data_IF_315976577761
#
_entry.id   IF_315976577761
#
_cell.length_a   1.000
_cell.length_b   1.000
_cell.length_c   1.000
_cell.angle_alpha   90.00
_cell.angle_beta   90.00
_cell.angle_gamma   90.00
#
_symmetry.space_group_name_H-M   'P 1'
#
loop_
_entity.id
_entity.type
_entity.pdbx_description
1 polymer ?
#
# COMPACT_ATOMS: atom_id res chain seq x y z
N UNK A 1 23.17 13.64 -4.64
CA UNK A 1 22.48 14.43 -3.35
C UNK A 1 22.45 15.65 -3.82
N UNK A 2 21.75 16.84 -4.14
CA UNK A 2 21.92 18.21 -4.05
C UNK A 2 21.12 19.02 -3.55
N UNK A 3 21.82 19.98 -2.45
CA UNK A 3 20.80 20.72 -1.23
C UNK A 3 20.96 22.19 -1.63
N UNK A 4 19.64 22.42 -2.23
CA UNK A 4 18.99 23.85 -2.56
C UNK A 4 17.59 24.27 -1.45
N UNK A 5 18.04 25.74 -1.35
CA UNK A 5 16.76 26.01 -0.83
C UNK A 5 15.83 25.38 0.65
N UNK A 6 16.74 24.58 1.79
CA UNK A 6 16.64 23.76 3.04
C UNK A 6 16.03 22.85 2.16
N UNK A 7 16.35 22.22 1.01
CA UNK A 7 15.91 20.65 0.16
C UNK A 7 17.07 20.40 0.24
N UNK A 8 17.17 19.14 0.05
CA UNK A 8 17.85 17.77 -0.21
C UNK A 8 17.19 17.25 -1.16
N UNK A 9 17.81 17.08 -2.19
CA UNK A 9 17.26 16.13 -3.56
C UNK A 9 18.07 14.92 -3.94
N UNK A 10 17.23 14.34 -4.32
CA UNK A 10 18.00 12.85 -4.44
C UNK A 10 17.06 11.71 -4.53
N UNK A 11 17.47 10.65 -5.09
CA UNK A 11 16.62 9.26 -5.40
C UNK A 11 16.38 8.68 -4.43
N UNK A 12 15.29 8.49 -3.53
CA UNK A 12 15.24 7.97 -2.03
C UNK A 12 15.09 8.37 -0.97
N UNK A 13 15.63 9.86 -0.93
CA UNK A 13 16.03 10.69 -0.46
C UNK A 13 14.78 10.56 0.66
N UNK A 14 13.39 10.31 0.07
CA UNK A 14 12.05 10.71 0.80
C UNK A 14 11.42 9.44 0.95
N UNK A 15 11.68 8.47 0.27
CA UNK A 15 10.89 7.05 0.25
C UNK A 15 12.47 5.90 0.34
N UNK A 16 12.60 5.94 1.19
CA UNK A 16 12.74 6.40 2.47
C UNK A 16 13.56 6.23 3.28
N UNK A 17 14.65 6.71 2.51
CA UNK A 17 16.35 6.94 3.33
C UNK A 17 16.55 7.72 4.27
N UNK A 18 15.49 9.21 4.39
CA UNK A 18 15.38 9.90 5.16
C UNK A 18 14.61 9.45 6.37
N UNK A 19 13.64 8.42 6.25
CA UNK A 19 13.21 8.19 7.64
C UNK A 19 13.87 7.00 7.88
N UNK A 20 14.46 6.10 7.30
CA UNK A 20 15.41 5.09 8.05
C UNK A 20 17.15 5.70 8.84
N UNK A 21 17.33 7.14 8.28
CA UNK A 21 17.90 7.78 8.79
C UNK A 21 17.75 8.31 10.05
N UNK A 22 16.48 8.89 10.28
CA UNK A 22 15.47 9.23 11.51
C UNK A 22 15.69 8.26 12.00
N UNK A 23 15.09 7.05 12.06
CA UNK A 23 15.04 6.19 13.16
C UNK A 23 16.08 4.92 13.99
N UNK A 24 17.30 5.29 12.86
CA UNK A 24 18.96 5.12 13.65
C UNK A 24 19.04 6.44 14.73
N UNK A 25 19.14 7.66 14.25
CA UNK A 25 19.10 8.90 15.22
C UNK A 25 18.49 8.99 16.37
N UNK A 26 17.42 8.68 16.14
CA UNK A 26 16.02 8.52 17.59
C UNK A 26 16.37 7.22 18.42
N UNK A 27 16.94 5.93 17.93
CA UNK A 27 17.63 5.18 18.58
C UNK A 27 18.78 5.41 19.45
N UNK A 28 19.85 5.92 18.08
CA UNK A 28 20.82 6.33 19.17
C UNK A 28 20.76 7.53 19.66
N UNK A 29 20.11 8.09 20.02
CA UNK A 29 19.58 9.45 20.94
C UNK A 29 19.50 9.10 22.48
N UNK A 30 18.55 7.79 22.30
CA UNK A 30 17.81 6.94 23.26
C UNK A 30 19.19 6.02 24.10
N UNK A 31 19.87 5.32 23.30
CA UNK A 31 21.03 5.02 23.99
C UNK A 31 21.92 5.75 24.40
N UNK A 32 22.67 6.71 24.04
CA UNK A 32 22.86 7.83 24.33
C UNK A 32 22.71 8.34 25.33
N UNK A 33 21.83 8.77 25.97
CA UNK A 33 21.05 9.49 27.12
C UNK A 33 20.38 8.09 28.19
N UNK A 34 20.38 6.78 27.90
CA UNK A 34 20.36 5.99 28.61
C UNK A 34 18.79 5.73 28.90
N UNK A 35 18.08 6.23 28.00
CA UNK A 35 16.70 6.72 27.81
C UNK A 35 16.04 5.06 27.28
N UNK A 36 16.51 4.34 26.97
CA UNK A 36 16.19 3.20 26.40
C UNK A 36 15.84 2.02 26.97
N UNK A 37 16.18 2.11 28.04
CA UNK A 37 15.97 0.66 28.71
C UNK A 37 14.73 0.72 29.17
N UNK A 38 13.80 -0.14 29.31
CA UNK A 38 13.86 -1.81 28.87
C UNK A 38 13.52 -2.23 27.87
N UNK A 39 13.22 -0.80 26.72
CA UNK A 39 12.45 -1.56 25.05
C UNK A 39 13.67 -2.14 24.51
N UNK A 40 13.38 -3.28 23.95
CA UNK A 40 14.19 -3.98 22.73
C UNK A 40 13.74 -3.36 21.37
N UNK A 41 14.56 -3.10 20.60
CA UNK A 41 14.26 -2.27 19.11
C UNK A 41 14.45 -3.44 18.00
N UNK A 42 13.69 -3.83 17.19
CA UNK A 42 14.22 -4.43 16.06
C UNK A 42 13.91 -3.29 14.61
N UNK A 43 15.31 -3.22 13.91
CA UNK A 43 15.28 -2.62 12.79
C UNK A 43 14.73 -3.94 12.11
N UNK A 44 13.78 -3.41 10.87
CA UNK A 44 13.76 -4.54 9.32
C UNK A 44 13.45 -4.09 8.43
N UNK A 45 14.25 -4.48 7.49
CA UNK A 45 14.90 -3.05 6.03
C UNK A 45 14.88 -4.07 5.00
N UNK A 46 13.88 -4.39 4.58
CA UNK A 46 13.40 -5.28 3.75
C UNK A 46 13.83 -5.18 1.89
N UNK A 47 14.20 -5.53 0.90
CA UNK A 47 14.97 -4.83 0.00
C UNK A 47 13.69 -4.52 -1.40
N UNK A 48 12.66 -5.31 -1.05
CA UNK A 48 10.90 -5.46 -2.17
C UNK A 48 9.94 -5.04 -1.60
N UNK A 49 10.07 -4.04 -1.26
CA UNK A 49 8.73 -3.27 -0.71
C UNK A 49 8.38 -2.53 -1.44
N UNK A 50 9.01 -1.87 -2.64
CA UNK A 50 9.00 -1.01 -3.78
C UNK A 50 8.14 -2.04 -5.35
N UNK A 51 8.15 -3.19 -4.76
CA UNK A 51 7.48 -4.58 -5.55
C UNK A 51 6.37 -4.94 -5.19
N UNK A 52 6.33 -4.68 -3.76
CA UNK A 52 5.04 -5.37 -2.53
C UNK A 52 5.63 -6.36 -1.67
N UNK A 53 6.89 -6.54 -1.68
CA UNK A 53 7.44 -7.12 -0.40
C UNK A 53 6.76 -8.54 -0.49
N UNK A 54 7.05 -9.12 -1.92
CA UNK A 54 6.81 -10.57 -2.23
C UNK A 54 7.53 -11.81 -1.58
N UNK A 55 8.59 -11.58 -1.52
CA UNK A 55 9.82 -12.31 -0.61
C UNK A 55 9.79 -12.18 0.55
N UNK A 56 10.14 -10.76 1.12
CA UNK A 56 10.37 -10.38 2.51
C UNK A 56 8.81 -10.56 3.60
N UNK A 57 7.56 -10.19 3.04
CA UNK A 57 6.14 -10.30 3.90
C UNK A 57 6.27 -11.40 4.91
N UNK A 58 6.79 -12.69 4.31
CA UNK A 58 6.66 -13.56 5.77
C UNK A 58 7.44 -13.58 6.59
N UNK A 59 8.85 -13.27 6.50
CA UNK A 59 9.56 -12.33 7.18
C UNK A 59 9.61 -11.23 7.97
N UNK A 60 8.53 -10.62 7.47
CA UNK A 60 8.36 -9.37 7.83
C UNK A 60 7.18 -9.42 9.43
N UNK A 61 6.00 -10.19 8.61
CA UNK A 61 5.08 -10.87 9.95
C UNK A 61 5.65 -11.50 10.75
N UNK A 62 6.81 -12.75 10.89
CA UNK A 62 7.65 -13.49 11.93
C UNK A 62 8.07 -12.43 13.01
N UNK A 63 9.09 -11.31 12.27
CA UNK A 63 9.59 -10.46 13.38
C UNK A 63 9.06 -9.92 13.41
N UNK A 64 7.77 -9.05 13.58
CA UNK A 64 6.42 -8.42 14.16
C UNK A 64 5.70 -8.67 15.25
N UNK A 65 5.77 -10.00 14.74
CA UNK A 65 4.86 -11.47 15.65
C UNK A 65 4.98 -11.28 17.49
N UNK A 66 6.02 -11.00 17.56
CA UNK A 66 6.80 -10.68 19.03
C UNK A 66 6.95 -8.80 19.16
N UNK A 67 6.11 -7.95 18.55
CA UNK A 67 6.41 -6.80 18.52
C UNK A 67 5.39 -6.11 19.69
N UNK A 68 5.70 -5.05 20.75
CA UNK A 68 4.08 -4.82 21.12
C UNK A 68 3.87 -3.57 20.15
N UNK A 69 4.14 -3.34 19.23
CA UNK A 69 3.86 -2.29 18.22
C UNK A 69 4.61 -2.04 17.26
N UNK A 70 4.69 -1.70 15.83
CA UNK A 70 5.17 -1.32 14.79
C UNK A 70 5.02 -0.13 14.15
N UNK A 71 6.39 0.99 14.44
CA UNK A 71 6.55 2.08 14.02
C UNK A 71 7.14 2.57 12.10
N UNK A 72 6.14 2.73 11.30
CA UNK A 72 6.41 2.46 10.23
C UNK A 72 7.06 4.15 9.90
N UNK A 73 9.00 4.19 8.77
CA UNK A 73 9.57 4.91 8.83
C UNK A 73 9.20 5.71 7.21
N UNK A 74 8.08 5.03 6.62
CA UNK A 74 7.67 5.49 5.28
C UNK A 74 7.93 7.36 5.87
N UNK A 75 7.28 7.74 4.60
CA UNK A 75 7.00 9.43 4.49
C UNK A 75 5.96 9.91 5.23
N UNK A 76 6.12 11.02 6.01
CA UNK A 76 5.24 11.35 6.16
C UNK A 76 3.85 11.86 4.98
N UNK A 77 2.58 12.29 4.83
CA UNK A 77 1.85 12.91 4.10
C UNK A 77 2.53 14.24 3.72
N UNK A 78 2.80 13.75 2.46
CA UNK A 78 2.98 15.17 1.50
C UNK A 78 2.36 16.72 1.92
N UNK A 79 3.29 17.98 1.90
CA UNK A 79 2.73 18.79 2.50
C UNK A 79 1.81 19.02 3.67
N UNK A 80 1.68 18.45 4.31
CA UNK A 80 0.75 18.49 5.17
C UNK A 80 1.35 18.05 6.53
N UNK A 81 2.67 17.18 6.48
CA UNK A 81 3.59 16.52 7.20
C UNK A 81 2.40 15.25 8.31
N UNK A 82 0.97 14.72 7.95
CA UNK A 82 0.24 14.48 9.06
C UNK A 82 1.05 13.03 8.89
N UNK A 83 0.73 11.55 9.82
CA UNK A 83 1.40 10.55 10.09
C UNK A 83 -0.27 9.91 9.19
N UNK A 84 0.28 8.84 8.72
CA UNK A 84 -0.44 8.04 8.31
C UNK A 84 -1.69 6.94 9.59
N UNK A 85 -2.73 6.93 9.39
CA UNK A 85 -3.42 6.33 10.11
C UNK A 85 -4.25 5.14 9.97
N UNK A 86 -4.19 5.32 8.52
CA UNK A 86 -5.19 4.22 7.20
C UNK A 86 -4.76 3.94 6.00
N UNK A 87 -4.08 3.03 5.27
CA UNK A 87 -3.61 2.70 4.38
C UNK A 87 -4.52 1.87 3.56
N UNK A 88 -4.97 2.10 2.29
CA UNK A 88 -5.86 1.21 1.37
C UNK A 88 -4.98 -0.40 1.16
N UNK A 89 -5.70 -1.62 1.02
CA UNK A 89 -5.15 -2.59 0.56
C UNK A 89 -4.92 -2.60 -0.87
N UNK A 90 -4.48 -3.76 -1.76
CA UNK A 90 -4.48 -3.95 -2.88
C UNK A 90 -4.18 -5.24 -3.12
N UNK A 91 -5.08 -5.23 -4.27
CA UNK A 91 -4.69 -6.86 -4.86
C UNK A 91 -4.51 -6.65 -6.69
N UNK A 92 -4.10 -7.61 -7.01
CA UNK A 92 -4.11 -7.46 -8.91
C UNK A 92 -4.63 -8.53 -8.66
N UNK A 93 -4.49 -8.99 -10.47
CA UNK A 93 -5.81 -9.50 -11.05
C UNK A 93 -5.32 -10.05 -12.63
N UNK A 94 -5.60 -11.03 -13.13
CA UNK A 94 -5.07 -11.25 -14.37
C UNK A 94 -6.43 -12.06 -14.97
N UNK A 95 -7.04 -11.45 -16.03
CA UNK A 95 -8.06 -12.13 -16.78
C UNK A 95 -7.89 -12.14 -17.85
N UNK A 96 -8.17 -13.84 -18.27
CA UNK A 96 -7.53 -14.30 -19.78
C UNK A 96 -8.90 -15.26 -19.99
N UNK A 97 -8.90 -14.55 -20.96
CA UNK A 97 -10.45 -15.34 -22.01
C UNK A 97 -9.98 -15.76 -23.41
N UNK A 98 -10.68 -16.35 -23.63
CA UNK A 98 -10.56 -17.70 -24.76
C UNK A 98 -11.81 -17.47 -25.09
N UNK A 99 -11.41 -17.75 -26.52
CA UNK A 99 -12.62 -17.71 -26.99
C UNK A 99 -12.64 -18.78 -28.82
N UNK A 100 -13.10 -18.25 -29.59
CA UNK A 100 -12.42 -19.60 -30.96
C UNK A 100 -12.12 -18.54 -32.21
N UNK A 101 -11.01 -18.37 -33.02
CA UNK A 101 -10.95 -17.89 -34.12
C UNK A 101 -12.03 -18.58 -35.17
N UNK A 102 -12.49 -17.39 -36.24
CA UNK A 102 -12.79 -17.69 -37.45
C UNK A 102 -12.92 -16.74 -38.15
N UNK A 103 -12.80 -17.02 -39.65
CA UNK A 103 -13.04 -15.84 -40.67
C UNK A 103 -14.25 -14.84 -40.34
N UNK A 104 -14.13 -13.43 -40.08
CA UNK A 104 -14.69 -12.35 -40.00
C UNK A 104 -15.84 -12.25 -41.01
N UNK A 105 -15.74 -12.56 -41.96
CA UNK A 105 -16.31 -12.32 -43.28
C UNK A 105 -17.32 -13.21 -43.83
N UNK A 106 -16.22 -14.70 -43.97
CA UNK A 106 -17.10 -15.86 -44.25
C UNK A 106 -17.95 -16.85 -43.66
N UNK A 107 -17.31 -16.58 -42.24
CA UNK A 107 -17.93 -18.13 -41.70
C UNK A 107 -18.22 -17.21 -40.03
N UNK A 108 -18.57 -15.87 -39.93
CA UNK A 108 -18.44 -15.46 -38.39
C UNK A 108 -19.17 -15.85 -37.04
N UNK A 109 -19.94 -16.80 -37.82
CA UNK A 109 -20.72 -18.02 -36.59
C UNK A 109 -20.41 -18.87 -36.28
N UNK A 110 -19.01 -19.32 -36.93
CA UNK A 110 -18.39 -20.64 -35.96
C UNK A 110 -17.01 -19.88 -35.16
N UNK A 111 -17.21 -18.64 -34.95
CA UNK A 111 -16.41 -17.94 -33.99
C UNK A 111 -17.16 -17.79 -32.47
N UNK A 112 -16.11 -17.13 -31.61
CA UNK A 112 -16.17 -16.62 -30.34
C UNK A 112 -15.30 -15.35 -30.00
N UNK A 113 -15.92 -14.71 -30.02
CA UNK A 113 -14.57 -13.52 -29.79
C UNK A 113 -14.53 -13.04 -28.16
N UNK A 114 -13.09 -13.14 -28.01
CA UNK A 114 -12.96 -13.46 -26.74
C UNK A 114 -12.85 -11.44 -26.85
N UNK A 115 -12.40 -10.83 -27.61
CA UNK A 115 -12.89 -9.21 -27.76
C UNK A 115 -13.68 -8.53 -26.87
N UNK A 116 -15.31 -9.40 -27.73
CA UNK A 116 -16.50 -9.10 -27.37
C UNK A 116 -16.47 -9.08 -25.81
N UNK A 117 -16.22 -10.89 -25.42
CA UNK A 117 -16.46 -11.42 -24.00
C UNK A 117 -16.06 -10.04 -22.97
N UNK A 118 -14.63 -9.99 -23.72
CA UNK A 118 -13.79 -9.04 -22.91
C UNK A 118 -14.39 -7.35 -22.76
N UNK A 119 -14.98 -7.02 -23.13
CA UNK A 119 -15.59 -5.78 -23.38
C UNK A 119 -16.71 -5.73 -22.08
N UNK A 120 -17.79 -6.89 -21.72
CA UNK A 120 -18.32 -7.17 -20.96
C UNK A 120 -17.33 -7.51 -19.61
N UNK A 121 -16.24 -8.45 -19.10
CA UNK A 121 -16.19 -8.28 -18.36
C UNK A 121 -15.78 -7.19 -17.72
N UNK A 122 -14.52 -6.01 -18.59
CA UNK A 122 -14.31 -5.06 -18.17
C UNK A 122 -15.42 -4.31 -17.64
N UNK A 123 -17.03 -3.92 -18.41
CA UNK A 123 -18.07 -3.36 -17.76
C UNK A 123 -18.16 -4.04 -16.70
N UNK A 124 -18.52 -5.73 -15.91
CA UNK A 124 -18.68 -6.07 -14.96
C UNK A 124 -17.66 -5.97 -14.03
N UNK A 125 -16.09 -5.97 -14.08
CA UNK A 125 -15.39 -5.50 -13.17
C UNK A 125 -15.27 -4.44 -12.94
N UNK A 126 -15.60 -2.82 -13.27
CA UNK A 126 -15.83 -1.92 -13.05
C UNK A 126 -17.32 -1.36 -12.73
N UNK A 127 -18.20 -1.80 -12.25
CA UNK A 127 -19.36 -2.30 -11.79
C UNK A 127 -19.49 -2.27 -10.46
N UNK A 128 -17.96 -3.46 -9.90
CA UNK A 128 -17.77 -3.68 -8.64
C UNK A 128 -16.84 -2.28 -7.70
N UNK A 129 -17.15 -1.44 -8.64
CA UNK A 129 -16.34 0.72 -7.91
C UNK A 129 -17.46 0.53 -6.99
N UNK A 130 -17.27 0.96 -5.53
CA UNK A 130 -17.84 1.80 -4.50
C UNK A 130 -17.21 2.80 -3.42
N UNK A 131 -17.28 3.97 -4.24
CA UNK A 131 -16.57 5.17 -3.80
C UNK A 131 -16.61 5.66 -2.57
N UNK A 132 -18.22 5.12 -1.99
CA UNK A 132 -18.53 5.45 -0.51
C UNK A 132 -18.14 4.77 0.41
N UNK A 133 -17.73 3.03 -0.07
CA UNK A 133 -16.57 2.41 0.75
C UNK A 133 -15.10 2.76 0.38
N UNK A 134 -14.84 3.47 -0.64
CA UNK A 134 -13.61 3.86 -1.06
C UNK A 134 -13.36 2.48 -1.57
N UNK A 135 -13.72 1.65 -2.15
CA UNK A 135 -13.59 0.73 -3.26
C UNK A 135 -12.93 1.23 -4.37
N UNK A 136 -11.78 0.78 -4.98
CA UNK A 136 -12.04 1.06 -6.32
C UNK A 136 -10.92 -0.07 -7.28
N UNK A 137 -11.95 -0.64 -8.27
CA UNK A 137 -11.79 -1.23 -9.21
C UNK A 137 -11.14 -1.11 -10.74
N UNK A 138 -10.46 -1.16 -10.95
CA UNK A 138 -9.28 -0.25 -12.33
C UNK A 138 -9.30 -1.52 -13.39
N UNK A 139 -9.59 -1.86 -14.20
CA UNK A 139 -9.14 -2.54 -15.44
C UNK A 139 -8.11 -1.61 -15.96
N UNK A 140 -6.73 -1.53 -15.88
CA UNK A 140 -5.53 -0.60 -16.60
C UNK A 140 -4.59 -1.52 -17.46
N UNK A 141 -4.43 -2.88 -17.84
CA UNK A 141 -4.00 -3.46 -18.93
C UNK A 141 -5.48 -4.15 -19.62
N UNK A 142 -5.86 -3.80 -21.22
CA UNK A 142 -6.34 -4.28 -21.91
C UNK A 142 -5.28 -4.96 -23.12
N UNK A 143 -5.41 -6.50 -23.44
CA UNK A 143 -4.92 -6.73 -24.59
C UNK A 143 -6.03 -7.78 -24.74
N UNK A 144 -5.61 -8.12 -27.17
CA UNK A 144 -6.37 -9.25 -27.54
C UNK A 144 -6.39 -8.71 -29.13
N UNK A 145 -6.51 -10.50 -29.72
CA UNK A 145 -6.51 -10.22 -30.81
C UNK A 145 -5.54 -10.35 -31.36
N UNK A 146 -5.31 -10.38 -32.81
CA UNK A 146 -4.37 -10.64 -33.70
C UNK A 146 -4.55 -9.89 -35.22
N UNK A 147 -5.65 -9.78 -35.73
CA UNK A 147 -5.46 -9.38 -37.38
C UNK A 147 -7.26 -9.12 -37.13
N UNK A 148 -7.93 -7.76 -38.19
CA UNK A 148 -8.89 -7.28 -38.28
C UNK A 148 -9.95 -8.31 -39.16
N UNK A 149 -9.41 -9.32 -39.53
CA UNK A 149 -10.14 -10.08 -40.30
C UNK A 149 -10.46 -11.83 -39.46
N UNK A 150 -10.14 -11.51 -38.68
CA UNK A 150 -10.11 -13.00 -37.77
C UNK A 150 -10.83 -12.35 -36.56
N UNK A 151 -11.72 -13.28 -36.01
CA UNK A 151 -12.72 -13.57 -34.94
C UNK A 151 -11.47 -13.33 -34.07
N UNK A 152 -11.48 -13.06 -33.18
CA UNK A 152 -10.40 -12.73 -31.94
C UNK A 152 -10.78 -14.28 -30.88
N UNK A 153 -9.58 -14.71 -30.83
CA UNK A 153 -9.75 -16.11 -29.89
C UNK A 153 -8.89 -16.22 -28.50
N UNK A 154 -8.22 -14.82 -28.05
CA UNK A 154 -7.93 -14.59 -27.02
C UNK A 154 -7.97 -13.27 -26.88
N UNK A 155 -8.00 -12.64 -25.24
CA UNK A 155 -7.98 -11.62 -24.78
C UNK A 155 -7.66 -11.85 -23.36
N UNK A 156 -6.58 -10.54 -22.21
CA UNK A 156 -6.20 -10.67 -21.32
C UNK A 156 -6.55 -9.44 -20.73
N UNK A 157 -6.98 -9.16 -19.31
CA UNK A 157 -6.83 -7.95 -18.90
C UNK A 157 -6.23 -7.96 -17.54
N UNK A 158 -5.21 -7.25 -16.94
CA UNK A 158 -4.66 -6.84 -15.93
C UNK A 158 -5.81 -5.79 -14.92
N UNK A 159 -5.68 -6.52 -13.46
CA UNK A 159 -6.78 -5.28 -12.69
C UNK A 159 -6.48 -4.88 -11.63
N UNK A 160 -6.43 -3.78 -11.26
CA UNK A 160 -5.63 -3.16 -9.98
C UNK A 160 -6.88 -3.39 -9.19
N UNK A 161 -7.35 -3.62 -7.92
CA UNK A 161 -7.89 -3.45 -6.71
C UNK A 161 -7.56 -2.57 -5.75
N UNK A 162 -8.50 -1.76 -5.32
CA UNK A 162 -7.77 -0.90 -3.80
C UNK A 162 -8.95 -0.89 -2.93
N UNK A 163 -8.70 -1.53 -1.62
CA UNK A 163 -10.32 -1.41 -0.83
C UNK A 163 -9.25 -0.62 0.87
N UNK A 164 -10.43 -0.33 1.74
CA UNK A 164 -10.11 0.60 3.07
C UNK A 164 -10.64 -0.54 4.01
N UNK A 165 -11.28 -1.65 3.95
CA UNK A 165 -11.30 -2.77 5.08
C UNK A 165 -11.15 -4.24 4.53
N UNK A 166 -10.98 -5.24 5.37
CA UNK A 166 -11.05 -6.80 4.86
C UNK A 166 -12.56 -7.29 4.78
N UNK A 167 -13.50 -6.04 4.94
CA UNK A 167 -14.88 -7.12 4.40
C UNK A 167 -14.90 -6.95 2.93
N UNK A 168 -14.37 -5.49 2.61
CA UNK A 168 -14.66 -5.28 1.25
C UNK A 168 -13.39 -6.03 0.39
N UNK A 169 -12.29 -6.53 0.87
CA UNK A 169 -11.03 -7.07 0.71
C UNK A 169 -12.42 -8.45 -0.01
N UNK A 170 -12.69 -8.98 0.74
CA UNK A 170 -13.27 -10.66 1.04
C UNK A 170 -14.83 -10.30 -0.26
N UNK A 171 -15.07 -9.27 -0.02
CA UNK A 171 -16.60 -9.26 -0.93
C UNK A 171 -15.84 -8.69 -2.35
N UNK A 172 -14.72 -7.62 -3.03
CA UNK A 172 -14.92 -8.13 -3.88
C UNK A 172 -13.76 -8.95 -4.80
N UNK A 173 -12.73 -9.44 -3.99
CA UNK A 173 -11.79 -10.33 -4.53
C UNK A 173 -12.65 -11.62 -4.55
N UNK A 174 -13.97 -12.23 -4.07
CA UNK A 174 -14.71 -13.43 -4.40
C UNK A 174 -15.55 -12.65 -5.66
N UNK A 175 -15.97 -11.92 -6.05
CA UNK A 175 -16.38 -11.45 -7.39
C UNK A 175 -15.61 -11.11 -8.57
N UNK A 176 -14.16 -10.97 -8.44
CA UNK A 176 -13.68 -10.38 -9.24
C UNK A 176 -13.26 -12.31 -9.37
N UNK A 177 -13.04 -13.28 -8.45
CA UNK A 177 -12.61 -14.87 -8.89
C UNK A 177 -13.85 -15.33 -9.50
N UNK A 178 -15.14 -15.20 -9.38
CA UNK A 178 -16.36 -15.51 -9.52
C UNK A 178 -17.15 -15.46 -10.84
N UNK A 179 -16.16 -14.49 -11.96
CA UNK A 179 -16.18 -14.05 -13.00
C UNK A 179 -16.66 -15.03 -13.96
N UNK A 180 -17.98 -15.19 -14.31
CA UNK A 180 -18.54 -16.12 -15.45
C UNK A 180 -18.65 -15.32 -16.87
N UNK A 181 -18.30 -16.28 -18.02
CA UNK A 181 -18.40 -16.09 -19.33
C UNK A 181 -19.66 -15.42 -19.82
N UNK A 182 -20.14 -14.21 -20.58
CA UNK A 182 -21.21 -13.73 -21.12
C UNK A 182 -21.43 -14.58 -22.18
N UNK A 183 -20.35 -14.87 -23.32
CA UNK A 183 -20.46 -15.44 -24.12
C UNK A 183 -20.52 -16.97 -24.48
N UNK A 184 -21.47 -17.13 -24.53
CA UNK A 184 -22.24 -19.22 -25.13
C UNK A 184 -20.42 -19.67 -25.39
N UNK A 185 -19.55 -20.87 -24.52
CA UNK A 185 -18.55 -21.10 -25.42
C UNK A 185 -17.27 -20.53 -25.30
N UNK A 186 -17.32 -19.08 -24.76
CA UNK A 186 -16.09 -18.38 -23.90
C UNK A 186 -15.86 -19.30 -22.82
N UNK A 187 -14.54 -19.02 -22.16
CA UNK A 187 -13.74 -19.39 -21.52
C UNK A 187 -13.13 -17.83 -20.70
N UNK A 188 -13.16 -18.08 -19.17
CA UNK A 188 -13.00 -16.62 -18.18
C UNK A 188 -11.67 -17.69 -17.34
N UNK A 189 -10.84 -17.49 -17.49
CA UNK A 189 -9.71 -18.22 -16.21
C UNK A 189 -9.17 -16.44 -15.20
N UNK A 190 -9.63 -16.46 -14.28
CA UNK A 190 -8.80 -15.10 -13.35
C UNK A 190 -7.74 -15.89 -12.39
N UNK A 191 -6.98 -15.29 -12.47
CA UNK A 191 -5.64 -15.22 -11.42
C UNK A 191 -5.40 -14.17 -10.88
N UNK A 192 -4.22 -14.47 -9.71
CA UNK A 192 -4.08 -13.77 -8.84
C UNK A 192 -5.35 -13.21 -7.55
N UNK A 193 -5.29 -12.32 -6.57
CA UNK A 193 -5.35 -11.78 -5.31
C UNK A 193 -5.02 -10.70 -4.78
N UNK A 194 -5.58 -10.62 -3.27
CA UNK A 194 -4.83 -9.66 -2.64
C UNK A 194 -3.25 -9.88 -2.49
N UNK A 195 -2.71 -8.55 -2.86
CA UNK A 195 -1.32 -8.75 -2.60
C UNK A 195 -1.00 -7.93 -1.20
N UNK A 196 -1.69 -6.81 -0.60
CA UNK A 196 -1.55 -6.34 0.53
C UNK A 196 -2.96 -6.21 1.01
N UNK A 197 -3.21 -6.44 2.87
CA UNK A 197 -4.12 -6.34 3.30
C UNK A 197 -4.58 -4.63 3.37
N UNK A 198 -5.40 -4.34 3.50
CA UNK A 198 -6.01 -2.98 4.12
C UNK A 198 -4.97 -2.97 5.65
N UNK A 199 -4.19 -1.44 6.16
CA UNK A 199 -4.21 -1.23 7.17
C UNK A 199 -5.44 -0.34 7.82
N UNK A 200 -5.96 -0.62 8.78
CA UNK A 200 -7.48 -0.02 8.89
C UNK A 200 -7.29 0.76 10.58
N UNK A 201 -8.17 1.44 10.78
CA UNK A 201 -8.15 2.13 11.60
C UNK A 201 -8.75 1.24 13.15
N UNK A 202 -7.66 0.13 13.25
CA UNK A 202 -8.23 -0.66 14.50
C UNK A 202 -8.01 0.33 15.84
N UNK A 203 -9.00 -0.06 17.28
CA UNK A 203 -9.26 0.61 18.50
C UNK A 203 -6.95 0.66 18.69
N UNK A 204 -6.54 -0.62 18.70
CA UNK A 204 -4.91 -0.52 18.97
C UNK A 204 -4.29 0.10 17.83
N UNK A 205 -4.43 1.02 16.51
CA UNK A 205 -3.88 1.45 16.10
C UNK A 205 -4.05 3.42 16.42
N UNK A 206 -5.15 3.09 16.77
CA UNK A 206 -6.10 4.48 17.18
C UNK A 206 -5.30 4.67 18.72
N UNK A 207 -5.32 3.58 19.28
CA UNK A 207 -4.52 3.99 20.71
C UNK A 207 -2.90 4.42 20.21
N UNK A 208 -2.25 4.06 19.54
CA UNK A 208 -0.63 4.47 19.57
C UNK A 208 -0.98 5.47 18.53
N UNK A 209 -1.78 5.89 17.71
CA UNK A 209 -1.49 7.17 17.14
C UNK A 209 -2.01 8.26 18.34
N UNK A 210 -2.69 7.97 19.17
CA UNK A 210 -3.03 8.83 20.38
C UNK A 210 -1.65 9.13 21.19
N UNK A 211 -1.03 8.08 21.54
CA UNK A 211 0.12 8.05 22.08
C UNK A 211 1.10 9.08 21.48
N UNK A 212 0.92 8.67 19.96
CA UNK A 212 1.85 9.80 18.99
C UNK A 212 2.15 11.36 19.13
N UNK A 213 0.67 11.36 19.24
CA UNK A 213 0.42 12.77 19.39
C UNK A 213 0.55 13.42 20.48
N UNK A 214 -0.02 12.60 21.49
CA UNK A 214 1.10 13.14 23.19
C UNK A 214 2.43 13.45 23.24
N UNK A 215 3.06 12.62 22.49
CA UNK A 215 4.96 12.67 22.24
C UNK A 215 4.97 13.61 21.48
N UNK A 216 4.45 14.20 20.50
CA UNK A 216 4.28 15.19 19.49
C UNK A 216 4.02 16.85 20.60
N UNK A 217 3.05 16.78 21.19
CA UNK A 217 2.92 17.69 22.14
C UNK A 217 3.93 17.98 22.84
N UNK A 218 4.47 17.26 23.39
CA UNK A 218 5.90 17.69 24.21
C UNK A 218 6.91 18.41 23.97
N UNK A 219 6.52 17.62 21.83
CA UNK A 219 8.03 18.70 21.10
C UNK A 219 7.70 20.04 21.18
N UNK A 220 5.97 20.58 21.35
CA UNK A 220 5.32 21.33 20.17
C UNK A 220 5.33 21.75 19.09
N UNK A 221 4.49 20.26 18.79
CA UNK A 221 4.04 19.53 17.38
C UNK A 221 3.14 19.44 17.51
N UNK A 222 1.71 19.54 16.59
CA UNK A 222 0.55 19.03 16.84
C UNK A 222 0.35 17.91 15.15
N UNK A 223 0.34 16.92 15.98
CA UNK A 223 0.42 15.72 15.02
C UNK A 223 -0.77 15.48 14.29
N UNK A 224 -1.24 15.67 12.78
CA UNK A 224 -2.38 15.07 12.58
C UNK A 224 -2.44 13.50 12.13
N UNK A 225 -3.45 12.89 11.98
CA UNK A 225 -3.71 11.49 10.83
C UNK A 225 -4.54 11.44 9.96
N UNK A 226 -3.83 10.95 8.89
CA UNK A 226 -4.83 10.81 7.52
C UNK A 226 -4.84 9.12 6.77
N UNK A 227 -6.11 9.20 6.30
CA UNK A 227 -5.50 7.88 5.72
C UNK A 227 -5.62 8.29 3.87
N UNK A 228 -4.83 7.09 3.79
CA UNK A 228 -4.02 7.33 1.98
C UNK A 228 -4.25 6.00 1.26
N UNK A 229 -4.05 6.33 0.25
CA UNK A 229 -4.46 5.30 -1.16
C UNK A 229 -3.42 4.02 -1.16
N UNK A 230 -1.64 4.49 -0.69
CA UNK A 230 -1.06 4.15 -1.41
C UNK A 230 -0.94 2.63 -0.10
N UNK A 231 -0.03 1.50 -0.39
CA UNK A 231 0.30 0.90 1.02
C UNK A 231 1.46 0.60 1.38
N UNK A 232 1.99 -0.04 2.26
CA UNK A 232 3.07 -0.06 2.90
C UNK A 232 3.44 -1.54 3.52
N UNK A 233 4.11 -1.88 4.28
CA UNK A 233 4.83 -3.04 4.75
C UNK A 233 4.09 -3.17 5.98
N UNK A 234 3.71 -1.64 6.90
CA UNK A 234 2.41 -1.50 7.58
C UNK A 234 1.20 -2.07 7.45
N UNK A 235 1.17 -2.04 6.38
CA UNK A 235 -0.15 -3.25 6.35
C UNK A 235 -0.14 -4.36 6.35
N UNK A 236 0.89 -4.96 6.30
CA UNK A 236 0.89 -6.57 7.12
C UNK A 236 0.96 -6.96 8.67
N UNK A 237 1.39 -5.68 8.94
CA UNK A 237 2.03 -5.86 10.37
C UNK A 237 0.62 -5.25 11.39
N UNK A 238 -0.24 -4.54 10.89
CA UNK A 238 -1.30 -4.31 11.17
C UNK A 238 -2.68 -5.38 10.80
N UNK A 239 -2.78 -5.27 9.77
CA UNK A 239 -3.27 -6.93 9.52
C UNK A 239 -3.04 -7.90 10.59
N UNK A 240 -2.00 -8.33 11.04
CA UNK A 240 -1.67 -9.57 12.29
C UNK A 240 -2.37 -9.15 13.53
N UNK A 241 -3.04 -8.16 13.82
CA UNK A 241 -3.16 -7.00 15.03
C UNK A 241 -2.46 -6.55 16.06
N UNK A 242 -1.28 -6.18 15.25
CA UNK A 242 -0.28 -6.03 15.80
C UNK A 242 -0.67 -3.88 15.89
N UNK A 243 -0.15 -3.17 17.02
CA UNK A 243 -0.48 -1.51 17.23
C UNK A 243 0.83 -1.13 15.38
N UNK A 244 0.30 -0.82 14.73
CA UNK A 244 0.57 -0.06 13.83
C UNK A 244 0.69 1.46 13.32
N UNK A 245 1.72 2.41 13.39
CA UNK A 245 1.53 3.59 13.03
C UNK A 245 2.46 3.75 12.36
N UNK A 246 2.25 4.90 10.73
CA UNK A 246 2.68 5.10 9.47
C UNK A 246 2.88 5.91 9.52
N UNK A 247 3.80 6.67 8.33
CA UNK A 247 4.26 8.16 8.16
C UNK A 247 4.86 8.68 8.99
N UNK A 248 5.57 8.18 9.74
CA UNK A 248 6.32 8.48 10.43
C UNK A 248 8.40 9.35 10.16
N UNK A 249 8.27 8.67 9.19
CA UNK A 249 9.74 9.07 8.44
C UNK A 249 9.22 10.63 7.80
N UNK A 250 10.52 10.84 7.15
CA UNK A 250 10.69 12.35 6.78
C UNK A 250 9.73 13.18 5.90
N UNK A 251 9.45 14.49 5.88
CA UNK A 251 8.64 15.35 5.10
C UNK A 251 9.13 16.17 4.11
N UNK A 252 8.59 16.15 2.93
CA UNK A 252 8.79 16.63 1.50
C UNK A 252 8.29 16.37 0.83
N UNK A 253 8.61 16.06 -0.73
CA UNK A 253 7.14 15.80 -1.66
C UNK A 253 8.46 15.10 -3.06
N UNK A 254 7.40 14.65 -3.72
CA UNK A 254 8.10 14.03 -5.29
C UNK A 254 8.13 12.74 -5.18
N UNK A 255 7.28 11.94 -4.43
CA UNK A 255 7.84 10.67 -4.03
C UNK A 255 7.90 9.88 -5.88
N UNK A 256 8.90 8.93 -6.00
CA UNK A 256 8.62 8.51 -7.48
C UNK A 256 8.77 9.51 -8.71
N UNK A 257 9.81 10.84 -8.61
CA UNK A 257 9.84 11.90 -9.21
C UNK A 257 10.90 12.11 -9.03
N UNK A 258 11.35 13.11 -10.32
CA UNK A 258 12.81 13.98 -10.40
C UNK A 258 12.74 14.80 -9.45
N UNK A 259 12.45 15.25 -9.11
CA UNK A 259 12.57 16.10 -7.98
C UNK A 259 12.12 16.11 -6.72
N UNK A 260 12.23 15.09 -6.45
CA UNK A 260 11.84 14.26 -5.13
C UNK A 260 13.39 14.91 -3.61
N UNK A 261 12.78 15.08 -2.97
CA UNK A 261 13.35 15.88 -2.02
C UNK A 261 12.55 15.59 -0.14
N UNK A 262 13.39 15.90 0.53
CA UNK A 262 13.62 16.35 1.65
C UNK A 262 13.32 17.36 2.35
N UNK A 263 12.47 17.87 3.69
CA UNK A 263 12.78 19.26 4.27
C UNK A 263 13.90 18.99 5.38
N UNK A 264 14.95 19.99 5.68
CA UNK A 264 16.41 19.26 5.96
C UNK A 264 16.24 20.12 7.77
N UNK A 265 15.55 20.86 7.73
CA UNK A 265 15.09 21.19 9.01
C UNK A 265 13.94 20.65 10.09
N UNK A 266 13.47 19.56 9.40
CA UNK A 266 12.26 18.95 10.11
C UNK A 266 13.11 17.55 10.37
N UNK A 267 14.25 17.15 9.64
CA UNK A 267 14.55 15.80 10.23
C UNK A 267 15.20 15.48 11.32
N UNK A 268 15.84 16.94 12.02
CA UNK A 268 15.45 16.25 13.61
C UNK A 268 14.77 16.88 14.54
N UNK A 269 13.26 17.35 14.14
CA UNK A 269 11.98 17.20 14.92
C UNK A 269 11.55 15.90 14.92
N UNK A 270 11.35 15.22 12.93
CA UNK A 270 11.01 13.97 13.06
C UNK A 270 11.57 12.79 13.90
N UNK A 271 12.84 12.78 13.90
CA UNK A 271 13.71 12.11 14.72
C UNK A 271 13.84 12.01 16.41
N UNK A 272 13.20 13.24 16.72
CA UNK A 272 12.67 13.68 18.23
C UNK A 272 11.81 13.24 18.08
N UNK A 273 10.64 13.04 16.87
CA UNK A 273 9.51 12.70 17.30
C UNK A 273 9.50 11.23 17.69
N UNK A 274 9.82 10.43 16.59
CA UNK A 274 10.30 8.72 16.80
C UNK A 274 10.60 8.51 18.25
N UNK A 275 11.68 9.17 18.68
CA UNK A 275 12.48 8.74 19.65
C UNK A 275 11.09 9.19 21.10
N UNK A 276 10.47 10.16 21.02
CA UNK A 276 9.44 10.36 22.29
C UNK A 276 8.47 9.38 22.18
N UNK A 277 7.91 8.98 20.85
CA UNK A 277 7.27 7.41 20.44
C UNK A 277 7.75 6.59 20.85
N UNK A 278 8.72 6.14 20.81
CA UNK A 278 8.84 4.84 21.25
C UNK A 278 9.50 4.91 23.40
N UNK A 279 9.84 6.15 23.53
CA UNK A 279 9.94 6.08 24.95
C UNK A 279 8.32 6.52 25.56
N UNK A 280 7.08 7.00 24.71
CA UNK A 280 5.71 6.89 25.67
C UNK A 280 5.31 5.86 25.53
N UNK A 281 5.93 4.62 26.08
CA UNK A 281 5.29 3.40 26.67
C UNK A 281 4.82 3.33 27.84
N UNK A 282 4.43 4.01 28.49
CA UNK A 282 3.70 4.25 30.03
C UNK A 282 2.70 4.00 29.68
N UNK A 283 2.24 3.07 30.62
CA UNK A 283 0.56 2.50 30.67
C UNK A 283 -0.37 2.82 29.77
N UNK A 284 -1.22 2.16 28.43
CA UNK A 284 -2.02 2.61 27.95
C UNK A 284 -3.20 2.29 29.38
N UNK A 285 -3.13 3.35 29.65
CA UNK A 285 -4.99 2.98 30.58
C UNK A 285 -6.19 2.75 29.52
N UNK A 286 -6.87 1.72 29.59
CA UNK A 286 -8.03 1.63 28.50
C UNK A 286 -8.95 2.21 29.28
#
# INVERSE_FOLDING_TARGET
>A
MVEKDGRLYGPGVLDMKGGLVQAIWAVRALVQTGALSPHRIQFICPSDEELGSPSSRKWIEQCAADSGRVLVAEPAVARTHEAKIARKGSGRFEVKITGRSAHAGNNPEDGISAIEEMAHQILALHSLNAPEAGTTVNVGLASGGGKINVVADHAVLGVDLRVTNMAEAARVEAAIKDCQPHLAGAQVVVTGGMSRPPMEQTPQNLALFLQAQHAAERLGITLKGKAVGGGSDGNFTSALGIPTLDGLGATGSGIHARDEHIIIDDIPLRAALLAEIILGSGEVVV
#
